data_IF_337833083330
#
_entry.id   IF_337833083330
#
_cell.length_a   1.000
_cell.length_b   1.000
_cell.length_c   1.000
_cell.angle_alpha   90.00
_cell.angle_beta   90.00
_cell.angle_gamma   90.00
#
_symmetry.space_group_name_H-M   'P 1'
#
loop_
_entity.id
_entity.type
_entity.pdbx_description
1 polymer ?
#
# COMPACT_ATOMS: atom_id res chain seq x y z
N UNK A 1 -32.88 23.60 -4.89
CA UNK A 1 -32.79 22.22 -5.98
C UNK A 1 -31.75 22.87 -6.60
N UNK A 2 -31.19 24.25 -7.49
CA UNK A 2 -30.56 24.12 -8.58
C UNK A 2 -28.89 24.21 -8.63
N UNK A 3 -27.88 24.74 -7.43
CA UNK A 3 -27.42 25.22 -7.23
C UNK A 3 -26.26 23.98 -7.40
N UNK A 4 -26.09 23.28 -6.24
CA UNK A 4 -25.85 22.24 -6.28
C UNK A 4 -25.20 20.97 -7.00
N UNK A 5 -26.34 20.58 -7.83
CA UNK A 5 -25.74 20.08 -9.40
C UNK A 5 -25.28 20.99 -10.45
N UNK A 6 -25.45 21.86 -9.98
CA UNK A 6 -24.21 22.98 -10.98
C UNK A 6 -22.72 22.93 -11.15
N UNK A 7 -22.32 22.26 -9.72
CA UNK A 7 -20.91 22.28 -8.39
C UNK A 7 -20.12 20.86 -8.94
N UNK A 8 -21.41 19.82 -9.14
CA UNK A 8 -20.86 19.03 -9.38
C UNK A 8 -20.22 17.93 -11.22
N UNK A 9 -20.50 19.36 -11.91
CA UNK A 9 -20.38 18.97 -13.42
C UNK A 9 -18.81 19.58 -14.37
N UNK A 10 -17.69 18.61 -14.07
CA UNK A 10 -16.56 18.98 -14.83
C UNK A 10 -15.99 17.25 -15.25
N UNK A 11 -15.60 17.37 -16.25
CA UNK A 11 -14.85 15.85 -17.36
C UNK A 11 -13.37 15.47 -16.47
N UNK A 12 -13.67 13.79 -17.12
CA UNK A 12 -13.59 13.09 -18.31
C UNK A 12 -12.89 11.45 -17.69
N UNK A 13 -13.50 10.66 -18.51
CA UNK A 13 -13.56 9.18 -18.93
C UNK A 13 -11.79 8.58 -18.33
N UNK A 14 -12.06 7.49 -18.06
CA UNK A 14 -11.04 6.41 -18.61
C UNK A 14 -11.56 5.15 -17.97
N UNK A 15 -11.35 4.21 -19.04
CA UNK A 15 -12.35 2.84 -18.76
C UNK A 15 -11.17 1.65 -18.81
N UNK A 16 -11.03 0.50 -18.09
CA UNK A 16 -10.19 -0.53 -17.90
C UNK A 16 -11.07 -1.75 -17.70
N UNK A 17 -10.74 -2.61 -18.47
CA UNK A 17 -11.17 -4.20 -18.36
C UNK A 17 -10.22 -5.36 -17.34
N UNK A 18 -10.80 -6.69 -17.53
CA UNK A 18 -11.42 -6.94 -16.09
C UNK A 18 -10.11 -8.04 -15.63
N UNK A 19 -9.41 -8.17 -14.25
CA UNK A 19 -8.70 -9.33 -13.83
C UNK A 19 -10.37 -9.75 -13.20
N UNK A 20 -9.56 -10.85 -12.26
CA UNK A 20 -10.71 -12.49 -12.28
C UNK A 20 -11.36 -12.00 -10.67
N UNK A 21 -12.41 -12.23 -10.66
CA UNK A 21 -13.74 -12.21 -9.76
C UNK A 21 -13.79 -12.26 -8.36
N UNK A 22 -12.41 -13.20 -7.83
CA UNK A 22 -11.98 -12.79 -6.10
C UNK A 22 -11.17 -11.98 -5.98
N UNK A 23 -10.29 -11.72 -6.89
CA UNK A 23 -9.13 -10.63 -6.50
C UNK A 23 -10.18 -9.30 -6.84
N UNK A 24 -10.75 -9.32 -7.39
CA UNK A 24 -11.68 -7.95 -7.81
C UNK A 24 -12.45 -7.86 -6.09
N UNK A 25 -13.36 -8.63 -5.77
CA UNK A 25 -13.91 -7.99 -4.60
C UNK A 25 -12.75 -7.40 -3.62
N UNK A 26 -11.37 -7.82 -3.05
CA UNK A 26 -10.62 -7.33 -2.01
C UNK A 26 -10.16 -6.12 -2.48
N UNK A 27 -9.67 -6.01 -3.95
CA UNK A 27 -9.14 -5.05 -4.22
C UNK A 27 -10.27 -3.70 -3.93
N UNK A 28 -11.36 -3.94 -4.51
CA UNK A 28 -12.68 -3.30 -4.89
C UNK A 28 -12.92 -2.60 -3.27
N UNK A 29 -13.13 -3.43 -2.08
CA UNK A 29 -13.53 -2.91 -0.87
C UNK A 29 -12.55 -1.71 -0.60
N UNK A 30 -10.91 -2.59 -0.52
CA UNK A 30 -9.93 -1.47 -0.10
C UNK A 30 -9.68 0.07 -0.80
N UNK A 31 -10.05 0.52 -1.97
CA UNK A 31 -10.19 1.10 -2.77
C UNK A 31 -11.66 1.94 -2.59
N UNK A 32 -12.45 1.55 -2.36
CA UNK A 32 -13.63 1.96 -2.05
C UNK A 32 -13.50 2.76 -0.48
N UNK A 33 -13.14 2.55 0.05
CA UNK A 33 -13.04 2.89 1.22
C UNK A 33 -11.95 4.37 1.36
N UNK A 34 -11.17 4.60 0.86
CA UNK A 34 -10.66 5.71 0.39
C UNK A 34 -11.25 6.90 -0.33
N UNK A 35 -11.85 6.14 -1.47
CA UNK A 35 -13.02 7.21 -2.30
C UNK A 35 -13.87 7.64 -1.76
N UNK A 36 -14.43 6.45 -0.77
CA UNK A 36 -15.60 7.23 0.16
C UNK A 36 -15.57 8.12 1.25
N UNK A 37 -14.28 8.03 2.07
CA UNK A 37 -13.71 9.00 2.87
C UNK A 37 -13.34 10.36 2.29
N UNK A 38 -13.15 10.35 1.50
CA UNK A 38 -12.94 11.53 0.18
C UNK A 38 -14.22 12.04 -0.48
N UNK A 39 -14.89 11.57 -0.82
CA UNK A 39 -16.25 11.67 -1.24
C UNK A 39 -16.92 12.05 -0.23
N UNK A 40 -16.79 12.01 1.09
CA UNK A 40 -17.81 12.15 2.19
C UNK A 40 -16.82 13.30 2.86
N UNK A 41 -15.84 13.76 2.91
CA UNK A 41 -15.03 15.05 2.92
C UNK A 41 -15.58 16.12 2.12
N UNK A 42 -15.61 15.96 0.78
CA UNK A 42 -16.19 16.45 -0.13
C UNK A 42 -17.42 17.17 -0.26
N UNK A 43 -18.49 15.76 -0.04
CA UNK A 43 -20.08 16.51 0.02
C UNK A 43 -20.34 17.02 2.04
N UNK A 44 -19.62 17.16 2.99
CA UNK A 44 -20.02 17.50 4.11
C UNK A 44 -19.43 19.58 3.58
N UNK A 45 -18.04 19.62 3.11
CA UNK A 45 -17.86 20.47 2.58
C UNK A 45 -18.70 21.30 1.58
N UNK A 46 -19.14 20.50 0.82
CA UNK A 46 -20.79 20.96 -0.42
C UNK A 46 -22.05 21.74 0.56
N UNK A 47 -22.18 19.99 1.38
CA UNK A 47 -23.22 21.06 1.96
C UNK A 47 -22.98 21.95 3.28
N UNK A 48 -22.04 22.18 3.47
CA UNK A 48 -21.54 23.71 4.48
C UNK A 48 -21.86 24.66 3.52
N UNK A 49 -21.11 24.54 2.38
CA UNK A 49 -20.92 25.66 1.48
C UNK A 49 -22.78 26.11 1.03
N UNK A 50 -23.33 25.08 0.58
CA UNK A 50 -25.00 25.11 0.36
C UNK A 50 -25.70 24.96 0.88
N UNK A 51 -25.64 25.40 2.04
CA UNK A 51 -26.42 25.18 3.60
C UNK A 51 -27.60 24.13 3.28
N UNK A 52 -26.96 22.74 2.57
CA UNK A 52 -28.26 21.87 2.43
C UNK A 52 -28.11 20.88 3.64
N UNK A 53 -29.85 21.08 3.56
CA UNK A 53 -30.14 19.85 4.92
C UNK A 53 -30.19 18.19 4.24
N UNK A 54 -29.83 17.36 5.34
CA UNK A 54 -29.27 16.00 5.24
C UNK A 54 -30.40 15.31 3.81
N UNK A 55 -31.61 15.59 3.96
CA UNK A 55 -32.49 15.33 2.88
C UNK A 55 -32.02 15.51 1.36
N UNK A 56 -31.23 16.67 1.42
CA UNK A 56 -30.91 17.31 0.30
C UNK A 56 -29.85 16.56 -0.50
N UNK A 57 -28.58 16.08 0.70
CA UNK A 57 -27.46 15.71 0.49
C UNK A 57 -27.44 13.84 0.29
N UNK A 58 -28.65 13.52 0.82
CA UNK A 58 -28.73 11.92 0.49
C UNK A 58 -29.71 11.72 -0.58
N UNK A 59 -30.05 12.81 -1.41
CA UNK A 59 -30.76 12.97 -2.69
C UNK A 59 -30.16 13.65 -3.96
N UNK A 60 -28.62 14.15 -3.56
CA UNK A 60 -28.18 14.78 -4.75
C UNK A 60 -26.49 13.65 -4.51
N UNK A 61 -26.13 12.79 -3.67
CA UNK A 61 -25.37 12.43 -3.36
C UNK A 61 -24.68 11.64 -4.58
N UNK A 62 -25.59 10.68 -5.43
CA UNK A 62 -25.45 9.95 -6.61
C UNK A 62 -25.13 11.05 -7.42
N UNK A 63 -25.28 12.37 -7.79
CA UNK A 63 -24.74 12.99 -9.17
C UNK A 63 -23.70 13.26 -8.92
N UNK A 64 -23.18 13.61 -7.38
CA UNK A 64 -21.81 13.81 -7.08
C UNK A 64 -21.25 13.28 -7.11
N UNK A 65 -21.40 11.56 -7.04
CA UNK A 65 -20.33 10.51 -6.93
C UNK A 65 -19.95 10.31 -9.04
N UNK A 66 -18.63 10.03 -9.00
CA UNK A 66 -18.37 9.93 -10.18
C UNK A 66 -17.93 8.67 -10.39
N UNK A 67 -17.97 7.74 -9.61
CA UNK A 67 -17.65 6.30 -9.39
C UNK A 67 -19.20 5.69 -9.55
N UNK A 68 -19.07 4.91 -11.23
CA UNK A 68 -20.62 4.44 -11.62
C UNK A 68 -20.77 3.31 -10.16
N UNK A 69 -19.76 2.30 -10.14
CA UNK A 69 -20.14 1.28 -8.94
C UNK A 69 -20.38 1.68 -7.45
N UNK A 70 -19.54 2.80 -7.21
CA UNK A 70 -20.34 3.42 -6.06
C UNK A 70 -21.47 4.07 -6.06
N UNK A 71 -21.64 4.98 -6.94
CA UNK A 71 -23.08 5.26 -7.65
C UNK A 71 -24.51 4.48 -7.31
N UNK A 72 -23.76 3.17 -8.05
CA UNK A 72 -25.11 1.98 -7.92
C UNK A 72 -25.63 1.53 -6.75
N UNK A 73 -23.97 1.45 -6.47
CA UNK A 73 -24.20 0.81 -4.73
C UNK A 73 -25.52 1.90 -4.12
N UNK A 74 -24.97 3.24 -3.78
CA UNK A 74 -25.73 4.53 -3.11
C UNK A 74 -27.11 4.39 -3.38
N UNK A 75 -27.50 4.22 -5.01
CA UNK A 75 -28.58 4.47 -5.41
C UNK A 75 -29.78 3.13 -5.05
N UNK A 76 -29.11 1.98 -5.12
CA UNK A 76 -29.20 0.68 -4.55
C UNK A 76 -29.84 0.38 -2.98
N UNK A 77 -29.74 1.80 -2.19
CA UNK A 77 -29.95 1.85 -0.43
C UNK A 77 -31.57 2.06 -0.47
N UNK A 78 -32.59 1.52 0.62
CA UNK A 78 -33.23 2.05 0.43
C UNK A 78 -33.08 3.12 1.41
N UNK A 79 -32.05 3.87 2.47
CA UNK A 79 -32.06 5.12 2.53
C UNK A 79 -31.89 6.42 1.83
N UNK A 80 -31.55 6.20 0.67
CA UNK A 80 -31.30 6.54 -0.71
C UNK A 80 -32.46 7.57 -0.75
N UNK A 81 -33.77 6.62 -1.37
CA UNK A 81 -34.81 7.27 -1.62
C UNK A 81 -35.66 8.30 -0.63
N UNK A 82 -35.55 6.92 0.70
CA UNK A 82 -35.99 8.03 1.86
C UNK A 82 -35.33 9.53 2.21
N UNK A 83 -34.30 9.42 1.60
CA UNK A 83 -33.22 10.83 2.12
C UNK A 83 -33.20 10.57 3.48
N UNK A 84 -32.91 9.42 4.17
CA UNK A 84 -32.34 9.99 5.09
C UNK A 84 -31.12 9.82 5.42
N UNK A 85 -29.97 10.88 5.17
CA UNK A 85 -28.90 10.91 5.74
C UNK A 85 -27.97 10.00 6.44
N UNK A 86 -28.86 10.26 7.77
CA UNK A 86 -27.87 9.33 8.81
C UNK A 86 -27.65 8.40 8.85
N UNK A 87 -29.11 7.76 8.43
CA UNK A 87 -28.99 6.18 7.90
C UNK A 87 -28.16 5.52 6.46
N UNK A 88 -28.69 6.35 5.78
CA UNK A 88 -27.80 6.39 4.72
C UNK A 88 -26.15 6.00 4.70
N UNK A 89 -25.72 7.20 5.57
CA UNK A 89 -24.14 7.34 6.11
C UNK A 89 -23.95 6.30 7.25
N UNK A 90 -24.54 5.42 7.80
CA UNK A 90 -24.24 4.77 8.43
C UNK A 90 -23.99 3.67 7.94
N UNK A 91 -24.84 3.10 6.89
CA UNK A 91 -25.20 1.79 5.85
C UNK A 91 -24.14 2.07 4.81
N UNK A 92 -23.32 2.89 4.44
CA UNK A 92 -22.42 3.43 3.71
C UNK A 92 -21.37 2.76 4.87
N UNK A 93 -21.06 3.18 5.88
CA UNK A 93 -19.79 3.30 6.73
C UNK A 93 -19.83 1.31 6.96
N UNK A 94 -21.36 0.91 7.09
CA UNK A 94 -21.10 -0.54 7.04
C UNK A 94 -20.90 -1.41 6.46
N UNK A 95 -21.32 -0.89 5.11
CA UNK A 95 -20.80 -1.70 3.23
C UNK A 95 -19.16 -1.26 3.43
N UNK A 96 -19.22 -0.21 3.54
CA UNK A 96 -17.72 0.80 2.78
C UNK A 96 -16.62 1.21 4.37
N UNK A 97 -17.00 1.24 5.11
CA UNK A 97 -16.39 1.93 6.51
C UNK A 97 -16.01 0.11 7.63
N UNK A 98 -16.41 -0.60 6.88
CA UNK A 98 -16.00 -2.00 8.11
C UNK A 98 -15.19 -2.91 7.77
N UNK A 99 -14.44 -2.75 6.71
CA UNK A 99 -13.21 -3.31 6.11
C UNK A 99 -12.01 -2.44 6.44
N UNK A 100 -11.73 -2.47 7.37
CA UNK A 100 -10.38 -2.36 8.29
C UNK A 100 -10.46 -3.46 9.22
N UNK A 101 -9.82 -4.79 8.20
CA UNK A 101 -8.86 -5.56 9.16
C UNK A 101 -7.92 -4.58 9.42
N UNK A 102 -7.90 -4.20 11.03
CA UNK A 102 -6.41 -3.31 11.87
C UNK A 102 -5.72 -3.77 10.77
N UNK A 103 -4.97 -2.75 10.33
CA UNK A 103 -4.27 -2.29 9.52
C UNK A 103 -3.07 -2.85 9.43
N UNK A 104 -3.13 -4.18 8.56
CA UNK A 104 -1.81 -5.28 9.15
C UNK A 104 -0.72 -4.55 8.88
N UNK A 105 -0.40 -3.44 7.67
CA UNK A 105 0.96 -3.13 7.76
C UNK A 105 0.57 -1.68 7.70
N UNK A 106 1.28 -0.50 7.85
CA UNK A 106 1.49 1.02 7.50
C UNK A 106 2.92 1.00 6.86
N UNK A 107 2.90 2.09 6.33
CA UNK A 107 4.27 2.66 6.21
C UNK A 107 5.51 2.66 6.81
N UNK A 108 5.07 2.83 8.01
CA UNK A 108 6.16 3.25 9.89
C UNK A 108 6.64 0.97 9.97
N UNK A 109 5.54 0.00 9.18
CA UNK A 109 5.92 -1.32 9.39
C UNK A 109 7.23 -1.49 8.93
N UNK A 110 7.91 -0.70 7.30
CA UNK A 110 8.88 -0.90 6.85
C UNK A 110 10.08 -0.40 7.90
N UNK A 111 10.21 0.71 8.39
CA UNK A 111 11.04 0.95 9.07
C UNK A 111 11.02 0.64 10.64
N UNK A 112 9.83 0.32 10.95
CA UNK A 112 10.11 -0.97 12.65
C UNK A 112 10.33 -2.23 11.78
N UNK A 113 10.23 -2.67 11.07
CA UNK A 113 11.16 -4.07 10.66
C UNK A 113 12.83 -4.18 10.29
N UNK A 114 13.10 -3.13 10.13
CA UNK A 114 14.57 -2.16 10.13
C UNK A 114 15.38 -2.36 11.68
N UNK A 115 14.65 -1.82 12.22
CA UNK A 115 14.52 -1.14 13.82
C UNK A 115 15.14 -2.44 14.25
N UNK A 116 14.16 -3.58 14.08
CA UNK A 116 13.89 -4.28 14.67
C UNK A 116 14.75 -5.70 14.87
N UNK A 117 15.13 -5.69 13.67
CA UNK A 117 16.94 -6.16 13.26
C UNK A 117 18.15 -6.17 13.87
N UNK A 118 18.04 -4.18 13.62
CA UNK A 118 19.14 -3.72 14.14
C UNK A 118 19.30 -4.01 15.63
N UNK A 119 18.28 -3.73 16.48
CA UNK A 119 18.15 -3.98 17.64
C UNK A 119 18.52 -5.29 17.98
N UNK A 120 18.39 -6.52 17.41
CA UNK A 120 18.11 -7.72 17.49
C UNK A 120 19.90 -7.91 17.18
N UNK A 121 20.96 -6.77 16.49
CA UNK A 121 22.25 -7.13 16.19
C UNK A 121 22.43 -7.73 14.76
N UNK A 122 21.74 -7.56 13.85
CA UNK A 122 21.38 -8.43 12.69
C UNK A 122 21.25 -9.66 12.39
N UNK A 123 20.94 -9.60 10.77
CA UNK A 123 20.66 -11.07 10.54
C UNK A 123 22.14 -11.49 10.49
N UNK A 124 22.19 -12.85 10.27
CA UNK A 124 23.80 -13.87 10.62
C UNK A 124 23.08 -15.06 9.91
N UNK A 125 22.44 -15.37 9.47
CA UNK A 125 21.93 -17.05 9.45
C UNK A 125 20.74 -16.87 8.26
N UNK A 126 20.80 -18.01 6.98
CA UNK A 126 19.83 -18.01 6.38
C UNK A 126 18.25 -18.27 6.92
N UNK A 127 18.26 -18.89 8.50
CA UNK A 127 16.81 -18.64 8.69
C UNK A 127 16.04 -17.24 9.05
N UNK A 128 16.89 -16.78 9.89
CA UNK A 128 16.62 -14.82 9.91
C UNK A 128 16.40 -14.16 8.81
N UNK A 129 17.06 -14.53 7.64
CA UNK A 129 17.44 -13.83 6.21
C UNK A 129 15.73 -14.34 5.53
N UNK A 130 15.50 -15.59 5.40
CA UNK A 130 14.21 -15.74 4.94
C UNK A 130 13.05 -15.41 5.93
N UNK A 131 12.87 -15.58 7.37
CA UNK A 131 11.79 -14.55 8.04
C UNK A 131 11.73 -13.39 7.68
N UNK A 132 12.96 -12.74 7.41
CA UNK A 132 13.43 -11.31 7.40
C UNK A 132 12.40 -10.87 5.71
N UNK A 133 13.01 -11.30 4.78
CA UNK A 133 13.06 -11.11 3.27
C UNK A 133 11.03 -11.70 3.13
N UNK A 134 10.82 -12.59 3.78
CA UNK A 134 9.21 -12.96 3.69
C UNK A 134 8.47 -11.74 4.02
N UNK A 135 8.95 -11.05 5.18
CA UNK A 135 8.19 -10.29 6.57
C UNK A 135 7.85 -9.04 5.91
N UNK A 136 9.27 -8.44 5.26
CA UNK A 136 9.55 -7.43 4.12
C UNK A 136 8.65 -7.68 2.86
N UNK A 137 8.16 -8.73 2.05
CA UNK A 137 7.48 -8.88 1.32
C UNK A 137 6.44 -8.47 1.26
N UNK A 138 6.11 -9.46 2.29
CA UNK A 138 4.81 -9.22 2.55
C UNK A 138 4.52 -7.64 3.03
N UNK A 139 4.94 -7.30 3.37
CA UNK A 139 4.75 -5.57 3.71
C UNK A 139 4.83 -4.61 2.47
N UNK A 140 5.91 -4.94 1.60
CA UNK A 140 5.85 -4.03 0.41
C UNK A 140 4.62 -4.58 -0.65
N UNK A 141 3.86 -6.19 -0.65
CA UNK A 141 3.06 -6.28 -1.06
C UNK A 141 1.67 -5.84 -1.03
N UNK A 142 1.59 -5.78 0.41
CA UNK A 142 0.57 -5.12 1.30
C UNK A 142 -0.05 -3.49 0.85
N UNK A 143 1.27 -2.86 0.67
CA UNK A 143 1.72 -1.30 0.80
C UNK A 143 0.93 -1.37 -0.54
N UNK A 144 1.75 -2.10 -2.19
CA UNK A 144 1.43 -1.92 -3.05
C UNK A 144 -0.10 -2.33 -3.66
N UNK A 145 -0.51 -3.14 -3.15
CA UNK A 145 -2.29 -4.02 -3.47
C UNK A 145 -3.30 -2.26 -2.77
N UNK A 146 -2.62 -2.12 -1.85
CA UNK A 146 -3.53 -1.01 -1.40
C UNK A 146 -3.22 0.52 -1.60
N UNK A 147 -2.22 0.33 -2.41
CA UNK A 147 -1.49 1.64 -3.23
C UNK A 147 -0.99 3.03 -1.88
N UNK A 148 -0.61 2.77 -1.03
CA UNK A 148 -0.31 3.14 0.16
C UNK A 148 1.15 3.70 -0.56
N UNK A 149 1.83 2.78 -1.83
CA UNK A 149 3.06 3.02 -2.81
C UNK A 149 2.84 2.46 -3.50
N UNK A 150 3.70 3.43 -4.55
CA UNK A 150 3.78 3.51 -5.91
C UNK A 150 4.81 3.05 -6.48
N UNK A 151 5.08 2.41 -7.43
CA UNK A 151 6.32 2.17 -8.18
C UNK A 151 7.67 1.04 -7.66
N UNK A 152 9.04 0.89 -7.55
CA UNK A 152 9.36 0.13 -7.25
C UNK A 152 10.34 0.93 -6.08
N UNK A 153 10.10 0.67 -4.64
CA UNK A 153 10.82 1.33 -3.79
C UNK A 153 12.17 0.61 -3.72
N UNK A 154 13.06 1.70 -3.69
CA UNK A 154 14.69 1.04 -3.62
C UNK A 154 14.61 0.77 -2.29
N UNK A 155 15.10 -0.39 -1.33
CA UNK A 155 15.10 -0.75 0.18
C UNK A 155 16.73 -1.37 0.07
N UNK A 156 17.28 -1.10 -0.81
CA UNK A 156 18.67 -2.50 -0.96
C UNK A 156 19.51 -1.94 0.38
N UNK A 157 20.10 -0.63 0.45
CA UNK A 157 20.46 0.10 1.23
C UNK A 157 20.57 -0.72 2.75
N UNK A 158 19.55 0.21 2.96
CA UNK A 158 18.43 -0.76 4.25
C UNK A 158 18.36 -2.22 4.70
N UNK A 159 18.09 -3.09 3.79
CA UNK A 159 17.83 -4.61 3.33
C UNK A 159 20.07 -4.89 3.60
N UNK A 160 20.83 -4.21 3.31
CA UNK A 160 21.91 -4.67 3.28
C UNK A 160 22.47 -4.51 4.70
N UNK A 161 22.31 -3.06 5.49
CA UNK A 161 22.21 -2.46 6.53
C UNK A 161 21.67 -3.27 7.51
N UNK A 162 20.71 -4.34 7.49
CA UNK A 162 20.30 -5.13 8.47
C UNK A 162 20.84 -6.54 8.54
N UNK A 163 21.60 -6.88 7.73
CA UNK A 163 22.74 -8.03 7.99
C UNK A 163 23.71 -7.68 9.17
N UNK A 164 24.16 -8.49 9.46
CA UNK A 164 25.33 -8.28 10.89
C UNK A 164 26.52 -7.63 10.15
N UNK A 165 27.45 -6.57 11.18
CA UNK A 165 28.57 -6.42 10.23
C UNK A 165 29.46 -7.56 9.34
N UNK A 166 29.88 -8.51 10.07
CA UNK A 166 30.71 -9.35 9.44
C UNK A 166 29.68 -10.03 8.28
N UNK A 167 28.57 -10.47 7.95
CA UNK A 167 27.82 -10.74 6.75
C UNK A 167 27.78 -9.44 5.69
N UNK A 168 27.67 -8.22 6.44
CA UNK A 168 28.20 -7.35 5.87
C UNK A 168 29.44 -7.10 4.99
N UNK A 169 30.33 -7.09 5.49
CA UNK A 169 31.66 -7.43 4.90
C UNK A 169 32.09 -8.37 4.40
N UNK A 170 31.47 -9.54 4.31
CA UNK A 170 31.65 -10.45 3.23
C UNK A 170 31.28 -10.18 2.11
N UNK A 171 29.89 -9.86 2.23
CA UNK A 171 29.49 -9.60 0.91
C UNK A 171 29.84 -8.67 0.19
N UNK A 172 29.96 -7.55 0.72
CA UNK A 172 30.76 -6.49 0.45
C UNK A 172 32.20 -6.74 -0.64
N UNK A 173 32.43 -7.85 0.12
CA UNK A 173 34.13 -8.22 -0.78
C UNK A 173 33.53 -9.11 -1.68
N UNK A 174 32.72 -9.87 -1.99
CA UNK A 174 32.30 -10.82 -2.92
C UNK A 174 32.03 -9.90 -3.96
N UNK A 175 31.03 -9.12 -3.75
CA UNK A 175 30.61 -7.97 -4.87
C UNK A 175 31.24 -7.27 -5.43
N UNK A 176 32.44 -6.72 -4.58
CA UNK A 176 33.77 -5.69 -5.26
C UNK A 176 34.16 -6.41 -6.08
N UNK A 177 34.33 -7.92 -5.62
CA UNK A 177 35.71 -9.20 -6.41
C UNK A 177 34.87 -9.20 -7.55
N UNK A 178 33.10 -9.82 -8.16
CA UNK A 178 32.95 -9.78 -8.77
C UNK A 178 32.16 -8.93 -10.03
N UNK A 179 32.43 -7.47 -9.87
CA UNK A 179 32.53 -6.32 -10.07
C UNK A 179 30.92 -6.06 -10.46
N UNK A 180 30.19 -6.56 -9.36
CA UNK A 180 28.66 -6.86 -9.31
C UNK A 180 28.04 -5.34 -8.82
N UNK A 181 29.29 -4.56 -8.08
CA UNK A 181 28.80 -2.92 -7.37
C UNK A 181 29.58 -2.05 -8.80
N UNK A 182 28.85 -1.09 -9.22
CA UNK A 182 29.61 -0.29 -10.30
C UNK A 182 29.80 1.38 -9.40
N UNK A 183 31.10 1.20 -9.52
CA UNK A 183 32.04 2.43 -9.04
C UNK A 183 31.31 3.79 -9.05
N UNK A 184 30.77 4.49 -8.74
CA UNK A 184 29.97 5.89 -8.89
C UNK A 184 31.56 6.71 -9.17
N UNK A 185 31.54 8.03 -9.76
CA UNK A 185 31.80 9.04 -10.38
C UNK A 185 32.60 9.57 -8.98
N UNK A 186 32.22 9.34 -7.59
CA UNK A 186 32.37 10.24 -6.35
C UNK A 186 33.81 9.42 -5.73
N UNK A 187 33.64 8.25 -5.79
CA UNK A 187 34.64 6.53 -5.53
C UNK A 187 33.98 6.06 -4.71
N UNK A 188 32.68 5.90 -4.40
CA UNK A 188 31.72 5.06 -3.73
C UNK A 188 31.49 3.78 -4.43
N UNK A 189 30.10 3.16 -3.98
CA UNK A 189 29.78 2.31 -4.76
C UNK A 189 28.51 1.62 -4.73
N UNK A 190 27.45 1.53 -6.11
CA UNK A 190 26.21 1.80 -5.85
C UNK A 190 25.71 0.00 -5.52
N UNK A 191 24.89 0.01 -4.86
CA UNK A 191 24.46 -1.19 -4.42
C UNK A 191 23.56 -1.76 -5.62
N UNK A 192 23.98 -3.03 -5.85
CA UNK A 192 23.36 -3.98 -6.82
C UNK A 192 21.34 -3.71 -6.80
N UNK A 193 20.98 -4.42 -8.03
CA UNK A 193 19.37 -4.31 -7.66
C UNK A 193 18.64 -5.27 -6.65
N UNK A 194 17.73 -6.03 -6.11
CA UNK A 194 17.36 -6.12 -4.94
C UNK A 194 17.54 -8.08 -5.44
N UNK A 195 17.27 -8.22 -6.55
CA UNK A 195 17.47 -9.76 -7.04
C UNK A 195 18.88 -10.51 -7.33
N UNK A 196 19.93 -8.97 -7.39
CA UNK A 196 21.09 -9.97 -7.27
C UNK A 196 21.86 -9.38 -6.00
N UNK A 197 21.23 -8.80 -5.02
CA UNK A 197 21.82 -8.12 -3.74
C UNK A 197 21.23 -9.40 -2.90
N UNK A 198 20.28 -9.98 -3.04
CA UNK A 198 19.53 -11.04 -2.41
C UNK A 198 20.65 -13.03 -2.90
N UNK A 199 20.75 -12.63 -4.05
CA UNK A 199 22.03 -14.08 -4.52
C UNK A 199 22.99 -14.19 -3.70
N UNK A 200 23.97 -12.88 -3.75
CA UNK A 200 25.13 -12.72 -2.88
C UNK A 200 24.76 -13.16 -0.88
N UNK A 201 23.51 -12.68 -0.76
CA UNK A 201 22.97 -12.79 0.66
C UNK A 201 22.75 -14.44 1.09
N UNK A 202 22.52 -15.22 0.02
CA UNK A 202 21.74 -16.47 0.10
C UNK A 202 23.24 -17.76 0.05
N UNK A 203 24.17 -16.92 -1.07
CA UNK A 203 25.40 -17.64 -1.07
C UNK A 203 26.28 -17.23 -0.24
N UNK A 204 26.50 -16.37 0.33
CA UNK A 204 27.50 -16.07 1.74
C UNK A 204 26.68 -17.32 2.77
N UNK A 205 25.38 -17.10 3.11
CA UNK A 205 24.88 -18.25 4.37
C UNK A 205 24.96 -19.65 3.93
N UNK A 206 24.98 -19.85 2.68
CA UNK A 206 25.13 -21.23 1.96
C UNK A 206 26.20 -21.37 2.25
N UNK A 207 27.34 -21.11 2.15
CA UNK A 207 28.75 -20.78 2.03
C UNK A 207 29.07 -21.44 3.32
N UNK A 208 28.65 -20.45 4.56
CA UNK A 208 28.96 -20.38 5.90
C UNK A 208 28.29 -22.09 6.25
N UNK A 209 27.07 -22.37 5.56
CA UNK A 209 26.49 -23.81 6.62
C UNK A 209 27.85 -24.94 6.04
N UNK A 210 28.02 -25.22 5.01
CA UNK A 210 28.72 -25.79 4.16
C UNK A 210 30.49 -26.37 5.08
N UNK A 211 30.77 -25.18 5.60
CA UNK A 211 31.80 -25.04 6.04
C UNK A 211 32.01 -25.24 7.87
N UNK A 212 30.32 -25.15 8.51
CA UNK A 212 30.50 -25.35 9.98
C UNK A 212 30.10 -27.48 9.45
N UNK A 213 30.49 -28.05 8.53
CA UNK A 213 29.58 -29.43 8.39
C UNK A 213 31.14 -30.35 8.25
N UNK A 214 32.23 -29.58 8.18
CA UNK A 214 33.67 -30.15 7.83
C UNK A 214 34.61 -29.79 9.14
#
# INVERSE_FOLDING_TARGET
>A
MHRLQAHCNKKSHETIHPLSRSDQRIIIYGLMERKWKDLLKEWKNIAEIEEASGRDIAKQISFCTKDQEIRYHIEGMPEYETGDWEKLKLNMKRRWGTVSPERRYKLSSITQLFTKIQQEGGIRNMTQYKNFIGEYESIINYLKRYQYIQGDINHNKEILASLSSSVQESIYKEMIKDKAMVQALYGGYIIPRLQILKLYIERDFEAKVLNQQK
#
